data_IF_656723635304
#
_entry.id   IF_656723635304
#
_cell.length_a   1.000
_cell.length_b   1.000
_cell.length_c   1.000
_cell.angle_alpha   90.00
_cell.angle_beta   90.00
_cell.angle_gamma   90.00
#
_symmetry.space_group_name_H-M   'P 1'
#
loop_
_entity.id
_entity.type
_entity.pdbx_description
1 polymer ?
#
# COMPACT_ATOMS: atom_id res chain seq x y z
N UNK A 1 -20.10 -19.45 8.02
CA UNK A 1 -19.28 -17.86 7.95
C UNK A 1 -17.98 -18.30 8.21
N UNK A 2 -16.79 -18.11 7.16
CA UNK A 2 -15.63 -18.48 6.99
C UNK A 2 -14.91 -17.18 7.40
N UNK A 3 -14.22 -17.40 8.48
CA UNK A 3 -13.21 -16.44 8.92
C UNK A 3 -12.28 -16.30 8.03
N UNK A 4 -12.51 -15.22 7.08
CA UNK A 4 -11.47 -14.82 5.90
C UNK A 4 -10.44 -13.63 6.82
N UNK A 5 -9.30 -14.31 7.38
CA UNK A 5 -8.37 -13.45 7.99
C UNK A 5 -7.96 -12.64 6.80
N UNK A 6 -7.79 -10.96 7.25
CA UNK A 6 -7.38 -10.29 6.34
C UNK A 6 -6.38 -10.17 5.73
N UNK A 7 -5.09 -10.64 6.40
CA UNK A 7 -3.65 -11.43 5.63
C UNK A 7 -3.77 -11.94 4.17
N UNK A 8 -4.80 -13.16 4.27
CA UNK A 8 -5.05 -13.52 2.94
C UNK A 8 -6.73 -13.34 3.02
N UNK A 9 -6.25 -11.89 2.52
CA UNK A 9 -7.47 -11.52 1.14
C UNK A 9 -7.95 -12.49 -0.09
N UNK A 10 -8.67 -13.46 0.31
CA UNK A 10 -8.97 -14.77 -0.56
C UNK A 10 -9.12 -13.76 -2.43
N UNK A 11 -8.30 -14.36 -3.17
CA UNK A 11 -8.55 -14.37 -4.07
C UNK A 11 -9.72 -14.66 -4.83
N UNK A 12 -10.07 -13.66 -5.66
CA UNK A 12 -11.44 -13.45 -6.60
C UNK A 12 -11.46 -14.51 -7.39
N UNK A 13 -12.38 -14.91 -7.89
CA UNK A 13 -12.99 -16.19 -8.54
C UNK A 13 -11.92 -15.74 -10.18
N UNK A 14 -12.21 -14.38 -10.70
CA UNK A 14 -11.35 -14.06 -11.74
C UNK A 14 -9.77 -14.48 -11.70
N UNK A 15 -9.47 -13.95 -10.41
CA UNK A 15 -8.01 -13.99 -10.23
C UNK A 15 -7.44 -15.21 -10.31
N UNK A 16 -8.34 -16.44 -9.61
CA UNK A 16 -7.75 -17.93 -9.78
C UNK A 16 -7.94 -18.57 -11.05
N UNK A 17 -9.20 -18.24 -11.83
CA UNK A 17 -9.30 -18.25 -13.56
C UNK A 17 -8.59 -17.92 -14.10
N UNK A 18 -7.20 -16.57 -13.84
CA UNK A 18 -6.29 -15.86 -14.25
C UNK A 18 -5.44 -16.95 -13.91
N UNK A 19 -4.95 -17.52 -12.80
CA UNK A 19 -4.02 -18.43 -12.30
C UNK A 19 -3.70 -19.66 -12.75
N UNK A 20 -5.12 -20.24 -13.02
CA UNK A 20 -5.05 -21.29 -13.79
C UNK A 20 -4.77 -21.36 -15.08
N UNK A 21 -5.15 -20.78 -15.62
CA UNK A 21 -4.81 -20.22 -16.99
C UNK A 21 -3.80 -20.29 -17.49
N UNK A 22 -2.73 -20.26 -16.76
CA UNK A 22 -1.32 -20.21 -16.88
C UNK A 22 -0.61 -20.74 -16.61
N UNK A 23 -1.00 -21.52 -15.38
CA UNK A 23 -0.23 -22.53 -14.84
C UNK A 23 0.14 -24.17 -15.72
N UNK A 24 -1.50 -24.21 -16.01
CA UNK A 24 -2.19 -25.60 -15.98
C UNK A 24 -2.56 -25.43 -17.41
N UNK A 25 -2.27 -24.84 -18.91
CA UNK A 25 -3.48 -24.16 -19.94
C UNK A 25 -3.83 -26.13 -20.59
N UNK A 26 -5.17 -26.03 -20.71
CA UNK A 26 -5.62 -27.68 -20.60
C UNK A 26 -5.85 -28.54 -19.80
N UNK A 27 -5.81 -28.14 -18.48
CA UNK A 27 -6.31 -29.39 -17.62
C UNK A 27 -7.57 -29.78 -17.20
N UNK A 28 -7.70 -31.24 -17.27
CA UNK A 28 -9.42 -31.19 -16.70
C UNK A 28 -9.36 -31.17 -15.51
N UNK A 29 -8.89 -30.78 -14.68
CA UNK A 29 -9.31 -30.66 -13.05
C UNK A 29 -8.64 -29.33 -12.52
N UNK A 30 -9.44 -28.22 -13.37
CA UNK A 30 -9.55 -27.04 -12.35
C UNK A 30 -9.93 -26.74 -11.37
N UNK A 31 -10.89 -27.36 -10.98
CA UNK A 31 -11.42 -27.68 -9.77
C UNK A 31 -10.16 -27.73 -8.62
N UNK A 32 -9.41 -29.15 -8.62
CA UNK A 32 -8.43 -29.36 -7.71
C UNK A 32 -7.08 -28.09 -7.73
N UNK A 33 -7.18 -27.74 -8.77
CA UNK A 33 -6.16 -26.88 -8.57
C UNK A 33 -6.51 -25.26 -8.12
N UNK A 34 -7.54 -25.27 -8.06
CA UNK A 34 -8.50 -23.44 -7.18
C UNK A 34 -8.23 -23.52 -5.76
N UNK A 35 -8.81 -25.22 -5.28
CA UNK A 35 -8.84 -25.56 -3.89
C UNK A 35 -7.19 -25.17 -3.62
N UNK A 36 -6.18 -26.23 -4.39
CA UNK A 36 -4.48 -26.00 -4.00
C UNK A 36 -4.54 -24.45 -3.58
N UNK A 37 -4.66 -23.75 -4.53
CA UNK A 37 -4.22 -22.50 -4.31
C UNK A 37 -4.87 -21.75 -3.10
N UNK A 38 -6.05 -21.73 -3.18
CA UNK A 38 -6.98 -21.52 -1.78
C UNK A 38 -6.19 -21.77 -0.44
N UNK A 39 -6.62 -22.82 -0.44
CA UNK A 39 -5.81 -24.08 0.97
C UNK A 39 -4.49 -23.96 1.27
N UNK A 40 -3.50 -24.09 0.47
CA UNK A 40 -1.94 -24.11 0.37
C UNK A 40 -1.53 -22.92 -0.22
N UNK A 41 -0.88 -22.38 1.21
CA UNK A 41 -0.12 -20.76 1.06
C UNK A 41 1.36 -21.08 0.22
N UNK A 42 1.67 -22.36 0.36
CA UNK A 42 2.99 -22.45 -0.26
C UNK A 42 2.84 -22.54 -1.32
N UNK A 43 2.07 -23.64 -1.90
CA UNK A 43 1.71 -23.56 -3.24
C UNK A 43 0.88 -22.08 -3.72
N UNK A 44 -0.18 -21.28 -3.37
CA UNK A 44 0.06 -20.73 -3.75
C UNK A 44 1.07 -18.97 -4.13
N UNK A 45 2.45 -19.09 -2.70
CA UNK A 45 3.16 -18.51 -3.62
C UNK A 45 3.99 -18.99 -4.39
N UNK A 46 4.36 -20.24 -5.14
CA UNK A 46 4.43 -20.77 -5.49
C UNK A 46 4.28 -20.24 -7.39
N UNK A 47 2.79 -20.71 -7.36
CA UNK A 47 2.13 -20.13 -8.49
C UNK A 47 2.27 -18.59 -8.76
N UNK A 48 2.38 -17.77 -7.46
CA UNK A 48 2.34 -16.54 -7.67
C UNK A 48 3.26 -15.74 -7.68
N UNK A 49 4.70 -16.58 -7.92
CA UNK A 49 6.40 -16.70 -8.14
C UNK A 49 6.08 -16.77 -9.71
N UNK A 50 5.39 -17.35 -10.04
CA UNK A 50 6.10 -18.27 -11.64
C UNK A 50 6.06 -16.51 -12.38
N UNK A 51 7.22 -17.04 -13.03
CA UNK A 51 7.82 -16.49 -14.34
C UNK A 51 6.82 -15.88 -15.54
N UNK A 52 5.84 -16.89 -15.78
CA UNK A 52 4.55 -16.64 -16.68
C UNK A 52 3.56 -15.89 -15.98
N UNK A 53 3.07 -15.92 -14.78
CA UNK A 53 2.57 -15.20 -14.60
C UNK A 53 2.68 -14.06 -14.43
N UNK A 54 4.29 -13.58 -14.18
CA UNK A 54 4.85 -11.87 -13.81
C UNK A 54 4.41 -11.27 -15.55
N UNK A 55 5.17 -12.39 -16.40
CA UNK A 55 5.25 -12.14 -17.62
C UNK A 55 3.65 -11.79 -18.20
N UNK A 56 2.93 -12.07 -18.40
CA UNK A 56 1.56 -11.92 -18.62
C UNK A 56 1.17 -10.81 -18.00
N UNK A 57 0.89 -10.46 -16.20
CA UNK A 57 0.56 -9.50 -15.64
C UNK A 57 1.72 -8.13 -16.55
N UNK A 58 2.68 -7.95 -16.78
CA UNK A 58 3.33 -7.11 -17.53
C UNK A 58 3.47 -6.81 -18.93
N UNK A 59 3.21 -7.64 -19.45
CA UNK A 59 3.17 -7.89 -21.49
C UNK A 59 1.70 -7.07 -21.54
N UNK A 60 0.40 -7.84 -20.41
CA UNK A 60 -0.26 -7.61 -21.01
C UNK A 60 -1.28 -6.22 -20.41
N UNK A 61 -1.22 -5.18 -21.19
CA UNK A 61 -1.02 -3.64 -20.57
C UNK A 61 -2.87 -3.62 -20.19
N UNK A 62 -3.91 -4.46 -20.11
CA UNK A 62 -5.01 -4.64 -19.54
C UNK A 62 -5.57 -5.47 -18.46
N UNK A 63 -4.29 -5.96 -18.13
CA UNK A 63 -3.88 -6.99 -16.72
C UNK A 63 -4.54 -6.57 -15.89
N UNK A 64 -4.12 -5.19 -15.21
CA UNK A 64 -4.75 -4.64 -14.22
C UNK A 64 -6.44 -4.77 -13.95
N UNK A 65 -6.84 -4.37 -15.54
CA UNK A 65 -8.47 -4.72 -15.54
C UNK A 65 -8.96 -6.24 -15.16
N UNK A 66 -8.24 -7.49 -15.62
CA UNK A 66 -8.78 -8.58 -15.50
C UNK A 66 -8.80 -8.95 -14.61
N UNK A 67 -7.48 -8.77 -13.30
CA UNK A 67 -7.08 -9.20 -12.23
C UNK A 67 -7.38 -8.35 -11.07
N UNK A 68 -7.98 -8.44 -9.73
CA UNK A 68 -7.72 -8.05 -8.92
C UNK A 68 -6.63 -7.00 -8.36
N UNK A 69 -6.62 -5.38 -8.12
CA UNK A 69 -5.42 -5.18 -7.28
C UNK A 69 -4.25 -5.82 -6.29
N UNK A 70 -5.23 -6.52 -5.69
CA UNK A 70 -3.80 -7.40 -4.68
C UNK A 70 -3.41 -8.41 -5.34
N UNK A 71 -3.88 -9.14 -6.13
CA UNK A 71 -2.92 -10.08 -7.15
C UNK A 71 -2.30 -9.36 -8.04
N UNK A 72 -2.44 -8.36 -8.64
CA UNK A 72 -1.33 -7.41 -9.10
C UNK A 72 -0.43 -7.26 -8.88
N UNK A 73 -0.29 -6.01 -7.40
CA UNK A 73 0.57 -6.29 -6.80
C UNK A 73 1.71 -7.20 -6.40
N UNK A 74 0.68 -8.11 -6.12
CA UNK A 74 1.41 -9.26 -5.18
C UNK A 74 2.34 -9.92 -5.97
N UNK A 75 1.78 -10.27 -7.15
CA UNK A 75 2.99 -10.67 -8.64
C UNK A 75 3.99 -9.15 -8.41
N UNK A 76 3.81 -8.26 -8.62
CA UNK A 76 4.98 -7.17 -8.84
C UNK A 76 5.88 -7.41 -7.39
N UNK A 77 5.59 -7.85 -6.89
CA UNK A 77 6.66 -7.09 -5.16
C UNK A 77 6.90 -8.78 -5.35
N UNK A 78 6.55 -9.64 -5.49
CA UNK A 78 7.30 -11.24 -5.83
C UNK A 78 8.88 -11.37 -6.20
N UNK A 79 8.07 -10.21 -7.73
CA UNK A 79 9.08 -10.30 -8.79
C UNK A 79 10.11 -9.03 -8.24
N UNK A 80 9.94 -8.07 -7.47
CA UNK A 80 10.62 -7.39 -6.95
C UNK A 80 11.71 -7.67 -6.01
N UNK A 81 11.09 -8.43 -5.22
CA UNK A 81 11.94 -9.28 -4.30
C UNK A 81 13.11 -10.53 -5.19
N UNK A 82 12.43 -11.12 -5.83
CA UNK A 82 13.54 -11.78 -6.91
C UNK A 82 14.70 -10.45 -7.35
N UNK A 83 14.02 -9.61 -7.89
CA UNK A 83 15.13 -9.03 -8.58
C UNK A 83 15.82 -8.27 -7.96
N UNK A 84 15.66 -7.96 -6.33
CA UNK A 84 16.31 -7.47 -5.50
C UNK A 84 17.82 -8.71 -4.65
N UNK A 85 17.34 -9.24 -4.50
CA UNK A 85 18.06 -10.48 -4.21
C UNK A 85 19.24 -10.50 -5.72
N UNK A 86 18.86 -10.01 -6.50
CA UNK A 86 20.25 -9.81 -7.30
C UNK A 86 20.62 -8.65 -8.02
N UNK A 87 20.47 -7.80 -7.17
CA UNK A 87 20.43 -6.71 -7.52
C UNK A 87 21.74 -6.50 -6.67
N UNK A 88 23.06 -5.78 -6.81
CA UNK A 88 24.25 -5.05 -6.06
C UNK A 88 23.41 -4.30 -4.56
N UNK A 89 22.60 -2.85 -4.90
CA UNK A 89 22.25 -2.06 -4.32
C UNK A 89 20.70 -1.69 -4.60
N UNK A 90 20.40 -1.29 -3.23
CA UNK A 90 19.09 -0.37 -3.57
C UNK A 90 19.49 1.12 -3.55
N UNK A 91 18.39 1.87 -4.18
CA UNK A 91 18.90 3.19 -3.89
C UNK A 91 18.46 4.26 -3.01
N UNK A 92 18.67 4.82 -2.01
CA UNK A 92 18.02 5.53 -1.18
C UNK A 92 18.64 7.23 -1.51
N UNK A 93 17.71 8.21 -1.26
CA UNK A 93 17.74 9.47 -1.74
C UNK A 93 17.67 10.24 -0.18
N UNK A 94 19.31 11.08 -0.25
CA UNK A 94 19.16 12.08 0.42
C UNK A 94 19.61 12.92 -0.30
N UNK A 95 18.22 13.78 0.35
CA UNK A 95 18.10 15.68 -0.35
C UNK A 95 17.97 15.31 -1.59
N UNK A 96 18.99 15.90 -2.33
CA UNK A 96 18.72 15.75 -3.87
C UNK A 96 19.10 14.73 -4.56
N UNK A 97 20.05 13.85 -4.01
CA UNK A 97 20.91 13.04 -4.41
C UNK A 97 20.43 11.62 -4.18
N UNK A 98 20.61 10.55 -5.53
CA UNK A 98 20.49 9.35 -4.84
C UNK A 98 21.84 8.15 -4.72
N UNK A 99 21.47 7.72 -3.24
CA UNK A 99 22.63 7.03 -2.49
C UNK A 99 21.97 5.88 -2.82
N UNK A 100 23.32 4.39 -3.56
CA UNK A 100 23.78 3.11 -3.28
C UNK A 100 23.53 2.59 -2.25
N UNK A 101 22.91 1.95 -1.34
CA UNK A 101 22.97 1.29 -0.49
C UNK A 101 23.05 0.20 -0.83
N UNK A 102 24.31 -0.87 0.08
CA UNK A 102 24.14 -2.25 -0.05
C UNK A 102 23.48 -3.09 1.00
N UNK A 103 22.36 -2.93 1.12
CA UNK A 103 21.12 -3.60 1.66
C UNK A 103 20.31 -4.60 1.21
N UNK A 104 20.42 -5.07 -0.07
CA UNK A 104 19.56 -6.28 -0.83
C UNK A 104 18.79 -7.25 0.06
N UNK A 105 20.22 -7.41 0.45
CA UNK A 105 19.90 -8.98 1.10
C UNK A 105 18.93 -8.73 2.69
N UNK A 106 19.38 -7.59 3.21
CA UNK A 106 18.02 -7.14 4.55
C UNK A 106 16.83 -6.86 3.55
N UNK A 107 17.13 -6.51 2.73
CA UNK A 107 15.33 -5.93 1.91
C UNK A 107 14.18 -7.07 1.38
N UNK A 108 15.34 -7.73 0.76
CA UNK A 108 14.95 -9.52 0.32
C UNK A 108 14.12 -10.26 1.20
N UNK A 109 14.88 -10.30 2.29
CA UNK A 109 14.43 -10.95 3.43
C UNK A 109 13.78 -10.15 4.45
N UNK A 110 13.34 -9.24 4.73
CA UNK A 110 12.20 -8.20 5.07
C UNK A 110 11.03 -8.68 4.54
N UNK A 111 11.15 -8.85 2.88
CA UNK A 111 10.11 -9.44 2.23
C UNK A 111 9.74 -10.80 2.31
N UNK A 112 10.80 -11.39 2.95
CA UNK A 112 10.54 -13.34 3.30
C UNK A 112 10.02 -13.38 4.25
N UNK A 113 9.59 -11.92 5.24
CA UNK A 113 8.76 -12.54 6.96
C UNK A 113 7.76 -12.91 6.64
N UNK A 114 6.71 -13.97 6.95
CA UNK A 114 5.80 -14.24 6.79
C UNK A 114 4.38 -12.98 6.75
N UNK A 115 3.18 -13.11 6.11
CA UNK A 115 2.67 -12.48 5.40
C UNK A 115 3.06 -10.65 5.27
N UNK A 116 4.14 -10.67 5.49
CA UNK A 116 4.61 -8.95 5.10
C UNK A 116 4.11 -8.73 3.60
N UNK A 117 4.42 -9.61 2.73
CA UNK A 117 4.11 -9.28 0.98
C UNK A 117 2.87 -9.20 0.99
N UNK A 118 1.94 -10.21 1.63
CA UNK A 118 0.44 -9.79 1.29
C UNK A 118 0.17 -9.08 1.85
N UNK A 119 0.07 -8.26 3.08
CA UNK A 119 -0.03 -6.94 3.42
C UNK A 119 0.68 -6.15 2.77
N UNK A 120 1.41 -5.85 2.14
CA UNK A 120 2.27 -4.74 1.30
C UNK A 120 1.41 -5.12 0.20
N UNK A 121 0.82 -6.52 -0.55
CA UNK A 121 -0.21 -5.45 -1.80
C UNK A 121 -1.10 -5.29 -1.79
N UNK A 122 -1.99 -5.75 -0.22
CA UNK A 122 -3.22 -5.72 0.12
C UNK A 122 -2.96 -3.86 0.34
N UNK A 123 -2.16 -3.44 1.33
CA UNK A 123 -2.05 -2.01 1.34
C UNK A 123 -2.02 -1.56 0.31
N UNK A 124 -1.63 -1.43 -1.12
CA UNK A 124 -1.34 -1.18 -2.35
C UNK A 124 -2.61 -1.08 -3.12
N UNK A 125 -3.29 -2.25 -2.78
CA UNK A 125 -4.82 -2.36 -3.66
C UNK A 125 -5.54 -1.59 -2.91
N UNK A 126 -5.49 -1.35 -1.61
CA UNK A 126 -6.28 0.15 -1.09
C UNK A 126 -6.69 1.47 -1.45
N UNK A 127 -5.59 1.47 -2.34
CA UNK A 127 -4.91 2.91 -2.61
C UNK A 127 -5.08 3.04 -4.09
N UNK A 128 -5.71 2.07 -4.82
CA UNK A 128 -6.29 2.38 -6.08
C UNK A 128 -7.60 2.77 -6.26
N UNK A 129 -8.38 2.53 -5.09
CA UNK A 129 -9.86 3.55 -5.34
C UNK A 129 -9.78 4.50 -3.78
N UNK A 130 -9.51 5.55 -4.17
CA UNK A 130 -9.78 6.31 -3.39
C UNK A 130 -11.05 6.60 -2.55
N UNK A 131 -11.87 6.68 -1.29
CA UNK A 131 -12.43 6.96 -0.86
C UNK A 131 -12.36 8.59 -0.49
N UNK A 132 -13.33 9.32 -0.86
CA UNK A 132 -13.41 10.73 -0.56
C UNK A 132 -15.02 10.84 0.02
N UNK A 133 -15.01 11.58 1.55
CA UNK A 133 -16.33 11.48 2.17
C UNK A 133 -16.61 13.35 2.05
N UNK A 134 -17.43 13.43 2.32
CA UNK A 134 -18.06 15.23 2.74
C UNK A 134 -18.64 15.02 4.29
N UNK A 135 -17.89 16.22 5.06
CA UNK A 135 -18.15 16.18 6.52
C UNK A 135 -19.13 17.49 6.61
N UNK A 136 -20.33 18.12 7.08
CA UNK A 136 -20.30 19.86 7.39
C UNK A 136 -19.83 19.90 9.05
N UNK A 137 -18.54 20.74 8.76
CA UNK A 137 -17.67 21.00 10.21
C UNK A 137 -18.18 22.25 10.38
N UNK A 138 -18.80 22.89 11.70
CA UNK A 138 -18.69 24.33 12.39
C UNK A 138 -17.19 24.83 12.70
N UNK A 139 -17.39 26.10 11.37
CA UNK A 139 -16.06 26.88 11.87
C UNK A 139 -16.12 27.92 12.30
N UNK A 140 -17.20 28.27 12.27
CA UNK A 140 -17.49 29.81 13.58
C UNK A 140 -18.97 29.68 13.72
N UNK A 141 -19.34 30.38 15.06
CA UNK A 141 -20.49 29.93 15.44
C UNK A 141 -21.88 30.95 14.06
N UNK A 142 -23.09 30.22 13.98
CA UNK A 142 -23.65 29.85 12.51
C UNK A 142 -22.96 29.69 11.25
N UNK A 143 -22.48 29.64 11.28
CA UNK A 143 -21.45 29.17 9.57
C UNK A 143 -20.53 27.49 9.40
N UNK A 144 -21.69 26.86 8.80
CA UNK A 144 -21.57 25.53 8.65
C UNK A 144 -20.50 25.08 7.36
N UNK A 145 -19.70 24.54 7.36
CA UNK A 145 -18.53 24.20 6.06
C UNK A 145 -18.56 23.11 5.87
N UNK A 146 -18.76 22.57 4.41
CA UNK A 146 -18.65 21.28 3.66
C UNK A 146 -17.46 20.55 3.60
N UNK A 147 -16.81 20.06 4.24
CA UNK A 147 -15.09 19.58 4.17
C UNK A 147 -15.59 18.54 3.98
N UNK A 148 -14.86 17.95 2.57
CA UNK A 148 -13.81 17.35 1.86
C UNK A 148 -12.92 16.32 2.43
N UNK A 149 -12.84 15.52 3.05
CA UNK A 149 -12.08 14.31 3.81
C UNK A 149 -11.79 13.18 2.37
N UNK A 150 -10.38 12.80 2.64
CA UNK A 150 -9.63 12.00 1.86
C UNK A 150 -9.04 10.96 2.53
N UNK A 151 -9.12 9.68 2.50
CA UNK A 151 -8.44 8.51 3.24
C UNK A 151 -6.70 8.55 2.72
N UNK A 152 -6.36 9.50 2.25
CA UNK A 152 -4.72 9.70 2.13
C UNK A 152 -4.26 11.37 2.79
N UNK A 153 -5.55 11.76 3.64
CA UNK A 153 -4.83 13.24 4.48
C UNK A 153 -4.89 13.04 5.60
N UNK A 154 -3.58 12.41 6.18
CA UNK A 154 -2.91 11.72 7.82
C UNK A 154 -3.43 12.95 8.63
N UNK A 155 -3.37 13.96 8.45
CA UNK A 155 -3.52 15.00 9.86
C UNK A 155 -5.01 14.83 9.81
N UNK A 156 -6.09 14.65 8.80
CA UNK A 156 -7.54 14.66 8.58
C UNK A 156 -8.07 13.54 9.54
N UNK A 157 -6.81 11.89 8.96
CA UNK A 157 -7.08 10.82 10.05
C UNK A 157 -6.93 10.65 11.13
N UNK A 158 -5.75 11.40 11.78
CA UNK A 158 -5.23 11.67 13.19
C UNK A 158 -6.75 12.27 14.14
N UNK A 159 -7.41 13.39 13.51
CA UNK A 159 -8.09 13.99 13.97
C UNK A 159 -9.42 13.42 14.24
N UNK A 160 -9.77 12.24 13.32
CA UNK A 160 -10.69 10.99 13.66
C UNK A 160 -10.18 10.11 13.83
N UNK A 161 -8.87 9.50 14.04
CA UNK A 161 -9.11 8.53 15.27
C UNK A 161 -9.19 9.35 16.87
N UNK A 162 -8.67 10.56 17.24
CA UNK A 162 -9.34 11.05 17.93
C UNK A 162 -10.31 11.25 18.69
N UNK A 163 -11.37 11.24 17.73
CA UNK A 163 -13.05 11.33 18.19
C UNK A 163 -13.38 10.10 18.00
N UNK A 164 -12.80 9.16 17.27
CA UNK A 164 -13.61 7.70 16.55
C UNK A 164 -13.87 7.34 18.12
N UNK A 165 -14.65 6.28 18.30
CA UNK A 165 -14.85 4.91 19.15
C UNK A 165 -13.51 4.14 19.45
N UNK A 166 -13.79 3.37 20.26
CA UNK A 166 -12.39 2.10 20.71
C UNK A 166 -12.49 1.15 19.81
N UNK A 167 -13.96 0.82 19.49
CA UNK A 167 -13.75 -0.45 17.84
C UNK A 167 -13.75 0.16 16.74
N UNK A 168 -13.15 1.65 16.96
CA UNK A 168 -13.19 1.98 14.96
C UNK A 168 -11.78 2.39 15.17
N UNK A 169 -11.29 2.86 15.75
CA UNK A 169 -9.75 3.20 16.13
C UNK A 169 -8.91 2.52 15.20
N UNK A 170 -9.00 0.91 15.34
CA UNK A 170 -8.00 0.35 14.73
C UNK A 170 -7.86 0.38 13.06
N UNK A 171 -9.16 0.98 12.60
CA UNK A 171 -9.29 0.98 11.14
C UNK A 171 -8.39 2.44 10.54
N UNK A 172 -8.59 3.54 11.26
CA UNK A 172 -7.35 4.57 11.16
C UNK A 172 -6.27 4.45 11.50
N UNK A 173 -6.04 3.76 12.69
CA UNK A 173 -4.72 3.63 12.91
C UNK A 173 -3.70 3.29 11.80
N UNK A 174 -4.45 1.58 11.76
CA UNK A 174 -4.27 1.01 10.37
C UNK A 174 -3.54 1.94 9.14
N UNK A 175 -4.86 2.45 8.56
CA UNK A 175 -5.00 3.56 7.55
C UNK A 175 -3.77 4.53 7.43
N UNK A 176 -3.86 5.17 8.70
CA UNK A 176 -2.74 6.09 9.01
C UNK A 176 -1.24 5.47 8.70
N UNK A 177 -0.84 4.62 9.20
CA UNK A 177 0.30 3.99 8.82
C UNK A 177 0.40 3.19 7.28
N UNK A 178 -0.63 2.74 7.07
CA UNK A 178 -0.33 2.62 4.97
C UNK A 178 -0.11 3.63 4.91
N UNK A 179 -0.70 4.93 4.95
CA UNK A 179 -0.98 5.96 3.90
C UNK A 179 0.97 6.87 4.42
N UNK A 180 1.43 6.65 5.57
CA UNK A 180 2.56 7.06 5.45
C UNK A 180 3.78 6.32 4.86
N UNK A 181 3.95 5.01 4.74
CA UNK A 181 4.35 3.97 4.20
C UNK A 181 4.14 4.05 3.02
N UNK A 182 2.76 4.57 2.14
CA UNK A 182 2.45 4.61 1.32
C UNK A 182 2.98 5.62 0.22
N UNK A 183 3.07 6.65 1.31
CA UNK A 183 3.67 8.54 0.54
C UNK A 183 4.78 8.63 0.64
N UNK A 184 5.75 7.82 1.55
CA UNK A 184 7.14 7.89 1.75
C UNK A 184 7.82 6.79 0.67
N UNK A 185 7.22 5.47 0.30
CA UNK A 185 7.68 4.65 -0.50
C UNK A 185 7.49 4.26 -2.19
N UNK A 186 6.25 4.99 -2.39
CA UNK A 186 6.08 4.86 -4.02
C UNK A 186 6.28 6.70 -4.16
N UNK A 187 5.59 7.86 -3.39
CA UNK A 187 6.30 8.70 -4.33
C UNK A 187 7.60 9.41 -3.81
N UNK A 188 7.95 9.24 -4.18
CA UNK A 188 9.78 9.74 -3.37
C UNK A 188 9.82 11.14 -4.00
N UNK A 189 9.60 11.37 -5.65
CA UNK A 189 9.57 12.92 -5.90
C UNK A 189 9.12 14.34 -5.64
N UNK A 190 8.25 14.05 -4.54
CA UNK A 190 7.23 15.38 -4.29
C UNK A 190 7.34 15.16 -2.69
N UNK A 191 7.83 14.24 -2.05
CA UNK A 191 8.24 14.33 -0.34
C UNK A 191 9.30 14.83 0.07
N UNK A 192 10.43 14.49 -1.21
CA UNK A 192 11.76 15.20 -0.17
C UNK A 192 12.37 16.78 -1.30
N UNK A 193 11.38 17.72 -2.26
CA UNK A 193 11.69 18.66 -2.68
C UNK A 193 11.43 19.80 -1.26
N UNK A 194 12.19 20.25 -1.30
CA UNK A 194 11.58 21.51 -0.09
C UNK A 194 11.16 22.83 -0.76
N UNK A 195 10.70 22.15 -2.48
CA UNK A 195 9.78 23.30 -3.30
C UNK A 195 9.04 22.48 -4.03
N UNK A 196 8.62 21.07 -4.03
CA UNK A 196 7.67 20.20 -5.13
C UNK A 196 7.04 19.97 -3.38
N UNK A 197 6.02 20.40 -3.80
CA UNK A 197 4.54 20.56 -3.14
C UNK A 197 3.95 18.68 -3.26
N UNK A 198 3.40 18.25 -2.22
CA UNK A 198 2.28 17.65 -2.47
C UNK A 198 1.09 18.70 -2.34
N UNK A 199 0.99 19.47 -3.22
CA UNK A 199 0.09 20.32 -3.48
C UNK A 199 -1.06 18.96 -3.74
N UNK A 200 -2.28 19.54 -3.11
CA UNK A 200 -3.71 18.73 -3.32
C UNK A 200 -3.98 18.80 -4.43
N UNK A 201 -3.74 18.24 -5.52
CA UNK A 201 -4.01 17.76 -6.78
C UNK A 201 -5.10 16.15 -6.59
N UNK A 202 -5.24 16.03 -5.39
CA UNK A 202 -6.65 15.13 -5.21
C UNK A 202 -7.53 16.17 -5.05
N UNK A 203 -8.05 16.81 -6.37
CA UNK A 203 -9.16 17.57 -6.43
C UNK A 203 -10.31 17.53 -5.38
N UNK A 204 -10.27 18.04 -4.42
CA UNK A 204 -10.86 18.81 -3.63
C UNK A 204 -11.12 20.11 -4.19
N UNK A 205 -12.11 19.80 -4.66
CA UNK A 205 -12.77 21.47 -5.54
C UNK A 205 -12.52 22.69 -5.47
N UNK A 206 -12.12 23.24 -6.08
CA UNK A 206 -12.18 24.82 -5.57
C UNK A 206 -12.79 25.80 -4.49
N UNK A 207 -12.06 25.59 -3.55
CA UNK A 207 -12.86 25.94 -1.98
C UNK A 207 -12.07 26.76 -1.16
N UNK A 208 -12.17 27.64 -0.83
CA UNK A 208 -10.89 28.87 -0.06
C UNK A 208 -10.85 28.39 1.67
N UNK A 209 -9.61 27.72 1.45
CA UNK A 209 -8.54 26.89 2.90
C UNK A 209 -9.41 28.38 3.88
N UNK A 210 -9.99 27.27 5.14
CA UNK A 210 -10.08 27.76 6.57
C UNK A 210 -8.39 28.23 7.25
N UNK A 211 -8.16 28.88 7.74
CA UNK A 211 -6.76 29.36 8.29
C UNK A 211 -6.46 28.88 9.49
N UNK A 212 -7.54 27.14 9.67
CA UNK A 212 -7.40 26.94 11.04
C UNK A 212 -6.54 25.53 10.79
N UNK A 213 -6.06 25.00 9.81
CA UNK A 213 -5.56 23.81 9.16
C UNK A 213 -4.77 24.30 7.57
N UNK A 214 -3.48 25.15 7.93
CA UNK A 214 -2.53 25.04 7.35
C UNK A 214 -1.81 23.43 7.63
N UNK A 215 -2.11 22.61 6.69
CA UNK A 215 -1.68 21.40 6.31
C UNK A 215 0.01 21.01 6.89
N UNK A 216 0.36 20.85 7.60
CA UNK A 216 1.17 20.16 8.54
C UNK A 216 2.28 20.43 7.38
N UNK A 217 2.95 20.49 7.10
CA UNK A 217 3.95 20.67 6.03
C UNK A 217 4.98 19.50 7.06
N UNK A 218 4.97 17.96 6.49
CA UNK A 218 6.11 16.91 7.14
C UNK A 218 6.78 17.00 6.34
N UNK A 219 8.08 16.62 7.36
CA UNK A 219 9.61 16.54 6.30
C UNK A 219 8.77 14.78 6.15
N UNK A 220 9.74 13.50 5.57
CA UNK A 220 9.86 12.51 5.30
C UNK A 220 10.44 11.73 6.56
N UNK A 221 11.35 12.56 7.39
CA UNK A 221 11.35 12.07 9.00
C UNK A 221 9.84 12.07 9.74
N UNK A 222 9.19 13.28 9.79
CA UNK A 222 7.88 13.50 10.16
C UNK A 222 7.18 12.16 9.79
N UNK A 223 6.94 11.76 8.47
CA UNK A 223 6.09 10.72 8.14
C UNK A 223 6.69 9.38 8.68
N UNK A 224 7.80 9.04 8.54
CA UNK A 224 8.18 8.08 9.35
C UNK A 224 8.10 7.59 10.86
N UNK A 225 7.75 8.80 11.42
CA UNK A 225 7.77 8.47 12.39
C UNK A 225 6.04 8.61 12.86
N UNK A 226 5.73 9.25 12.46
CA UNK A 226 4.20 9.06 12.65
C UNK A 226 3.29 7.65 12.13
N UNK A 227 4.03 7.14 10.64
CA UNK A 227 4.08 5.34 10.77
C UNK A 227 4.40 4.69 11.56
N UNK A 228 5.25 4.86 11.98
CA UNK A 228 6.31 3.49 12.73
C UNK A 228 4.84 3.67 14.33
N UNK A 229 4.88 5.06 15.15
CA UNK A 229 3.56 5.13 16.23
C UNK A 229 2.41 4.65 15.94
N UNK A 230 1.89 4.80 14.77
CA UNK A 230 0.63 4.46 13.97
C UNK A 230 0.31 3.13 14.06
N UNK A 231 1.74 2.02 13.29
CA UNK A 231 1.57 0.45 13.56
C UNK A 231 1.71 0.58 14.48
N UNK A 232 2.41 0.72 16.11
CA UNK A 232 2.40 0.49 16.86
C UNK A 232 1.42 0.27 17.87
N UNK A 233 0.44 1.74 17.46
CA UNK A 233 -0.87 1.94 18.06
C UNK A 233 -2.15 0.40 17.46
N UNK A 234 -1.88 0.24 16.10
CA UNK A 234 -2.34 -0.39 15.30
C UNK A 234 -2.42 -2.08 15.78
N UNK A 235 -0.93 -1.96 16.48
CA UNK A 235 -0.28 -3.22 16.79
C UNK A 235 -1.01 -3.52 18.62
N UNK A 236 -0.76 -2.78 18.98
CA UNK A 236 -1.41 -2.69 20.39
C UNK A 236 -3.30 -2.95 20.88
N UNK A 237 -3.59 -2.66 19.50
CA UNK A 237 -4.84 -2.99 20.00
C UNK A 237 -5.36 -4.32 19.55
N UNK A 238 -6.93 -4.61 20.61
CA UNK A 238 -7.28 -5.94 20.37
C UNK A 238 -7.58 -6.44 19.14
N UNK A 239 -8.38 -5.74 18.06
CA UNK A 239 -8.41 -6.26 16.70
C UNK A 239 -7.14 -6.78 16.00
N UNK A 240 -6.05 -5.93 16.15
CA UNK A 240 -4.89 -7.07 15.31
C UNK A 240 -4.70 -8.05 15.31
N UNK A 241 -4.44 -8.73 17.40
CA UNK A 241 -4.68 -10.03 17.27
C UNK A 241 -5.37 -10.95 16.77
N UNK A 242 -6.74 -10.35 16.74
CA UNK A 242 -7.99 -10.98 15.97
C UNK A 242 -7.96 -11.26 14.57
N UNK A 243 -7.02 -10.29 14.00
CA UNK A 243 -6.68 -10.30 12.46
C UNK A 243 -5.60 -10.46 11.69
N UNK A 244 -4.43 -11.43 13.06
CA UNK A 244 -3.14 -11.71 12.69
C UNK A 244 -2.30 -11.38 11.93
N UNK A 245 -2.14 -9.50 12.32
CA UNK A 245 -1.59 -8.16 12.30
C UNK A 245 -0.61 -7.89 13.01
N UNK A 246 -0.71 -9.00 13.84
CA UNK A 246 0.22 -8.00 15.25
C UNK A 246 2.11 -8.19 15.02
N UNK A 247 2.21 -9.42 14.31
CA UNK A 247 3.68 -9.39 14.07
C UNK A 247 3.49 -9.15 12.57
N UNK A 248 3.11 -8.56 11.65
CA UNK A 248 3.36 -7.63 10.83
C UNK A 248 3.41 -6.13 11.00
N UNK A 249 2.24 -5.95 11.99
CA UNK A 249 3.07 -4.69 12.50
C UNK A 249 3.92 -4.36 13.38
N UNK A 250 4.09 -5.05 14.07
CA UNK A 250 5.41 -5.06 14.58
C UNK A 250 6.59 -4.94 13.47
N UNK A 251 6.87 -5.48 12.99
CA UNK A 251 7.73 -6.21 11.67
C UNK A 251 7.70 -4.40 11.28
N UNK A 252 6.57 -4.31 10.61
CA UNK A 252 6.39 -2.63 9.71
C UNK A 252 7.05 -1.36 10.33
N UNK A 253 6.74 -1.55 12.10
CA UNK A 253 6.95 -0.43 12.85
C UNK A 253 8.59 -0.52 13.56
N UNK A 254 9.01 -1.62 13.55
CA UNK A 254 10.75 -1.67 13.61
C UNK A 254 11.40 -1.47 12.38
N UNK A 255 11.35 -1.94 11.28
CA UNK A 255 12.01 -1.39 9.75
C UNK A 255 10.98 -1.18 9.06
N UNK A 256 10.55 -0.32 9.42
CA UNK A 256 9.37 0.94 8.19
C UNK A 256 10.52 1.43 7.50
N UNK A 257 11.85 1.71 7.46
CA UNK A 257 12.98 2.27 6.66
C UNK A 257 13.28 0.89 5.34
N UNK A 258 13.23 -0.04 6.04
CA UNK A 258 13.21 -1.39 4.85
C UNK A 258 12.13 -1.55 3.80
N UNK A 259 10.66 -1.34 4.92
CA UNK A 259 9.44 -1.26 3.95
C UNK A 259 9.22 -0.64 3.10
N UNK A 260 9.80 0.32 3.12
CA UNK A 260 9.67 1.83 1.72
C UNK A 260 10.90 1.63 0.67
N UNK A 261 11.81 0.26 1.11
CA UNK A 261 12.68 0.03 -0.01
C UNK A 261 11.81 -1.06 -1.60
N UNK A 262 11.05 -1.94 -0.97
CA UNK A 262 10.55 -2.33 -2.08
C UNK A 262 9.22 -1.70 -3.11
N UNK A 263 8.99 -0.48 -2.12
CA UNK A 263 8.16 -0.08 -2.88
C UNK A 263 8.46 0.86 -3.88
N UNK A 264 9.43 1.54 -3.22
CA UNK A 264 10.16 2.67 -3.81
C UNK A 264 11.00 1.88 -5.31
N UNK A 265 11.41 0.34 -5.01
CA UNK A 265 12.26 -0.15 -6.13
C UNK A 265 10.71 -0.34 -7.39
N UNK A 266 9.53 -0.95 -7.05
CA UNK A 266 8.34 -1.00 -7.74
C UNK A 266 7.98 0.33 -8.32
N UNK A 267 7.74 1.44 -8.09
CA UNK A 267 7.85 2.34 -8.40
C UNK A 267 8.39 2.96 -9.37
N UNK A 268 9.88 2.48 -9.31
CA UNK A 268 10.80 3.03 -10.25
C UNK A 268 10.89 1.89 -11.70
N UNK A 269 10.82 1.05 -11.43
CA UNK A 269 10.74 -0.02 -12.19
C UNK A 269 9.90 -0.73 -12.97
N UNK A 270 8.46 -0.80 -12.84
CA UNK A 270 7.51 -1.34 -12.80
C UNK A 270 6.17 -0.31 -12.90
N UNK A 271 6.16 0.81 -12.48
CA UNK A 271 5.13 1.53 -12.05
C UNK A 271 5.30 3.06 -13.06
N UNK A 272 6.59 3.16 -13.25
CA UNK A 272 6.96 4.72 -14.08
C UNK A 272 6.41 5.21 -14.71
N UNK A 273 5.11 4.16 -15.41
CA UNK A 273 4.45 5.54 -16.73
C UNK A 273 3.02 5.64 -16.36
N UNK A 274 2.31 4.08 -15.50
CA UNK A 274 1.26 3.80 -14.90
C UNK A 274 0.55 4.30 -13.63
N UNK A 275 1.42 5.02 -12.74
CA UNK A 275 1.79 5.52 -11.49
C UNK A 275 0.05 6.35 -11.46
N UNK A 276 -0.26 7.63 -12.62
CA UNK A 276 -0.66 8.42 -12.03
C UNK A 276 -2.07 7.68 -12.62
N UNK A 277 -2.45 6.88 -13.35
CA UNK A 277 -3.52 6.10 -13.94
C UNK A 277 -3.60 5.23 -12.93
N UNK A 278 -3.18 4.60 -12.28
CA UNK A 278 -3.50 3.04 -11.29
C UNK A 278 -4.09 3.91 -9.79
N UNK A 279 -3.25 5.01 -9.30
CA UNK A 279 -3.54 5.70 -8.18
C UNK A 279 -4.34 6.68 -8.35
N UNK A 280 -4.75 7.41 -9.84
CA UNK A 280 -5.94 9.09 -9.88
C UNK A 280 -4.85 9.91 -9.05
N UNK A 281 -3.55 9.96 -9.26
CA UNK A 281 -3.19 10.99 -8.76
C UNK A 281 -2.52 11.87 -10.24
N UNK A 282 -3.24 12.94 -10.13
CA UNK A 282 -3.17 13.96 -11.15
C UNK A 282 -2.01 14.93 -11.20
N UNK A 283 -1.02 15.20 -12.07
CA UNK A 283 -0.15 16.19 -11.86
C UNK A 283 -0.83 17.31 -12.78
N UNK A 284 -0.26 19.04 -12.38
CA UNK A 284 -0.79 19.92 -12.95
C UNK A 284 0.22 20.36 -14.31
N UNK A 285 0.12 20.56 -15.23
CA UNK A 285 0.97 21.14 -16.28
C UNK A 285 1.80 22.44 -15.72
#
# INVERSE_FOLDING_TARGET
MVNHKPVYLDFTDRDLDFLVSIVTPGALNTFSVREAIRNDPEYRRAIVSDERVFSQVINDGESFLKISPSLYFEVLLRRAQKDLISSAYTIEREGRGNIPVFDTGKVAGFLDTPNVLEYLANMLASFTRIRSFVVPVRVRKGIRRRVRYNDMDVDSLIDFAARADESERFSYYKRIGDVCLFLTGLFRDSTYSQKSHFNSNFQSGTYPRTSFMRKRRRSLEEYENEGRRFYRLAEEHPTASVLELTDVFSVLRDEFAAARKPLAFLSSRYLHSRQNNLFNVAHPA
#
